data_IF_855110168583
#
_entry.id   IF_855110168583
#
_cell.length_a   1.000
_cell.length_b   1.000
_cell.length_c   1.000
_cell.angle_alpha   90.00
_cell.angle_beta   90.00
_cell.angle_gamma   90.00
#
_symmetry.space_group_name_H-M   'P 1'
#
loop_
_entity.id
_entity.type
_entity.pdbx_description
1 polymer ?
#
# COMPACT_ATOMS: atom_id res chain seq x y z
N UNK A 1 -33.61 -7.85 2.31
CA UNK A 1 -32.46 -8.60 3.19
C UNK A 1 -30.97 -8.18 2.99
N UNK A 2 -30.48 -7.18 3.22
CA UNK A 2 -29.42 -6.71 2.37
C UNK A 2 -28.29 -7.72 2.65
N UNK A 3 -27.32 -7.99 1.48
CA UNK A 3 -26.80 -9.06 1.90
C UNK A 3 -25.35 -8.59 2.34
N UNK A 4 -25.41 -8.40 3.05
CA UNK A 4 -24.11 -7.40 4.02
C UNK A 4 -23.07 -8.35 4.72
N UNK A 5 -22.07 -8.97 4.26
CA UNK A 5 -20.99 -9.45 4.92
C UNK A 5 -20.48 -8.69 6.30
N UNK A 6 -20.53 -9.20 7.20
CA UNK A 6 -19.88 -8.94 8.91
C UNK A 6 -18.84 -9.81 8.93
N UNK A 7 -17.37 -9.25 8.82
CA UNK A 7 -15.90 -9.51 9.48
C UNK A 7 -15.88 -9.33 11.15
N UNK A 8 -15.83 -10.20 11.90
CA UNK A 8 -15.21 -10.07 12.90
C UNK A 8 -13.80 -10.57 12.94
N UNK A 9 -12.80 -9.42 13.89
CA UNK A 9 -12.25 -10.51 14.33
C UNK A 9 -12.00 -10.62 15.92
N UNK A 10 -11.66 -11.81 16.43
CA UNK A 10 -11.27 -11.96 18.10
C UNK A 10 -10.36 -12.57 18.67
N UNK A 11 -9.51 -12.41 19.74
CA UNK A 11 -8.73 -12.61 20.53
C UNK A 11 -9.08 -12.79 21.84
N UNK A 12 -9.05 -14.73 21.92
CA UNK A 12 -9.68 -15.17 23.09
C UNK A 12 -8.71 -16.35 23.64
N UNK A 13 -8.55 -16.01 24.76
CA UNK A 13 -7.63 -16.73 25.31
C UNK A 13 -5.67 -17.13 24.78
N UNK A 14 -5.75 -15.76 24.10
CA UNK A 14 -4.79 -15.93 23.12
C UNK A 14 -5.02 -16.67 21.88
N UNK A 15 -5.78 -17.26 21.15
CA UNK A 15 -6.12 -17.69 20.08
C UNK A 15 -7.12 -16.99 19.37
N UNK A 16 -6.63 -16.33 17.94
CA UNK A 16 -6.92 -15.59 17.31
C UNK A 16 -8.15 -15.95 16.92
N UNK A 17 -9.08 -15.43 16.11
CA UNK A 17 -10.61 -15.74 14.92
C UNK A 17 -11.08 -15.04 14.44
N UNK A 18 -11.41 -15.59 12.96
CA UNK A 18 -11.65 -14.83 12.00
C UNK A 18 -13.58 -15.21 11.67
N UNK A 19 -14.50 -14.42 12.16
CA UNK A 19 -15.76 -14.63 12.00
C UNK A 19 -16.38 -14.27 10.50
N UNK A 20 -16.62 -15.01 9.67
CA UNK A 20 -17.73 -14.15 8.34
C UNK A 20 -18.89 -14.38 8.74
N UNK A 21 -20.18 -13.39 9.09
CA UNK A 21 -21.50 -13.39 9.06
C UNK A 21 -21.85 -13.25 7.85
N UNK A 22 -23.15 -13.66 7.26
CA UNK A 22 -23.89 -13.35 6.20
C UNK A 22 -25.18 -14.11 6.14
N UNK A 23 -26.50 -13.12 6.43
CA UNK A 23 -27.75 -13.38 6.35
C UNK A 23 -27.87 -14.33 7.31
N UNK A 24 -27.34 -14.59 8.30
CA UNK A 24 -27.81 -15.48 9.84
C UNK A 24 -26.89 -17.03 9.61
N UNK A 25 -26.14 -17.04 8.78
CA UNK A 25 -25.00 -17.86 8.28
C UNK A 25 -23.49 -16.96 9.17
N UNK A 26 -23.39 -18.40 9.74
CA UNK A 26 -21.77 -17.48 10.14
C UNK A 26 -20.84 -18.90 10.41
N UNK A 27 -19.59 -18.40 9.78
CA UNK A 27 -18.33 -19.36 9.65
C UNK A 27 -17.13 -19.09 10.63
N UNK A 28 -16.78 -19.44 11.05
CA UNK A 28 -15.50 -19.11 12.08
C UNK A 28 -14.52 -19.89 11.61
N UNK A 29 -13.07 -18.86 11.57
CA UNK A 29 -11.79 -20.20 11.71
C UNK A 29 -11.08 -19.63 12.46
N UNK A 30 -9.55 -19.98 12.85
CA UNK A 30 -8.57 -19.58 13.49
C UNK A 30 -7.61 -18.83 12.60
N UNK A 31 -7.05 -17.65 13.11
CA UNK A 31 -5.97 -17.02 12.21
C UNK A 31 -4.47 -17.32 12.75
N UNK A 32 -3.80 -17.16 11.75
CA UNK A 32 -2.25 -17.24 12.33
C UNK A 32 -1.70 -16.10 12.87
N UNK A 33 -0.55 -16.06 13.49
CA UNK A 33 0.25 -15.06 14.24
C UNK A 33 0.16 -13.61 13.00
N UNK A 34 0.91 -14.45 11.84
CA UNK A 34 0.76 -13.07 10.62
C UNK A 34 -0.52 -12.35 10.15
N UNK A 35 -1.53 -12.88 10.76
CA UNK A 35 -3.06 -12.15 9.99
C UNK A 35 -3.73 -11.46 11.12
N UNK A 36 -2.63 -11.46 12.44
CA UNK A 36 -3.66 -10.64 13.86
C UNK A 36 -3.08 -9.19 13.11
N UNK A 37 -4.44 -8.03 13.16
CA UNK A 37 -4.16 -6.88 13.21
C UNK A 37 -3.50 -5.92 14.26
N UNK A 38 -2.78 -5.01 13.43
CA UNK A 38 -2.14 -4.20 14.76
C UNK A 38 -2.54 -3.88 16.06
N UNK A 39 -3.65 -3.44 16.02
CA UNK A 39 -4.37 -3.97 17.29
C UNK A 39 -4.00 -4.15 18.60
N UNK A 40 -3.69 -5.67 18.28
CA UNK A 40 -3.30 -6.37 19.44
C UNK A 40 -2.14 -6.21 19.83
N UNK A 41 -1.34 -5.36 19.82
CA UNK A 41 -0.22 -4.69 19.81
C UNK A 41 -0.30 -3.59 20.84
N UNK A 42 -1.49 -3.08 21.21
CA UNK A 42 -1.57 -1.53 21.91
C UNK A 42 -1.33 -1.87 23.50
N UNK A 43 -1.21 -2.66 24.08
CA UNK A 43 -0.71 -3.03 25.40
C UNK A 43 0.65 -2.97 25.56
N UNK A 44 1.39 -3.99 24.53
CA UNK A 44 2.72 -3.14 24.49
C UNK A 44 3.40 -1.86 23.88
N UNK A 45 2.42 -1.44 23.01
CA UNK A 45 3.17 0.18 22.86
C UNK A 45 2.57 1.28 23.73
N UNK A 46 1.61 0.60 24.99
CA UNK A 46 1.49 1.13 26.61
C UNK A 46 2.44 0.93 27.39
N UNK A 47 2.62 -0.08 27.20
CA UNK A 47 3.99 -0.44 27.98
C UNK A 47 5.81 0.26 27.69
N UNK A 48 5.48 0.30 26.55
CA UNK A 48 6.77 1.58 26.37
C UNK A 48 6.47 2.67 26.05
N UNK A 49 5.65 3.02 26.51
CA UNK A 49 4.87 4.98 26.93
C UNK A 49 6.28 5.45 27.48
N UNK A 50 6.27 6.80 27.45
CA UNK A 50 7.31 7.54 28.02
C UNK A 50 6.83 8.78 28.08
N UNK A 51 7.07 9.61 29.44
CA UNK A 51 6.57 10.97 29.75
C UNK A 51 7.38 12.01 28.56
N UNK A 52 6.86 12.57 27.86
CA UNK A 52 7.38 13.52 27.15
C UNK A 52 6.98 15.37 27.89
N UNK A 53 7.44 16.49 27.58
CA UNK A 53 7.32 17.57 28.19
C UNK A 53 6.48 18.38 26.90
N UNK A 54 6.02 18.31 25.72
CA UNK A 54 4.95 18.77 25.11
C UNK A 54 5.09 17.84 24.06
N UNK A 55 3.86 18.40 23.28
CA UNK A 55 3.77 17.60 22.08
C UNK A 55 2.67 18.49 20.84
N UNK A 56 3.20 18.46 19.58
CA UNK A 56 2.32 19.37 18.46
C UNK A 56 2.07 18.37 17.45
N UNK A 57 0.65 19.12 16.72
CA UNK A 57 0.30 18.51 15.50
C UNK A 57 0.53 19.59 14.41
N UNK A 58 1.54 19.41 13.46
CA UNK A 58 2.31 20.50 13.20
C UNK A 58 2.17 21.95 13.80
N UNK A 59 1.77 22.76 14.00
CA UNK A 59 1.98 24.12 14.71
C UNK A 59 1.15 23.92 16.11
N UNK A 60 0.06 23.10 16.05
CA UNK A 60 -1.19 23.34 17.10
C UNK A 60 -0.54 22.30 18.17
N UNK A 61 -0.30 22.92 19.13
CA UNK A 61 -0.02 22.27 21.10
C UNK A 61 -1.00 21.37 21.31
N UNK A 62 -0.63 20.26 21.66
CA UNK A 62 -1.17 18.70 22.31
C UNK A 62 -1.47 19.65 23.83
N UNK A 63 -3.11 19.74 24.29
CA UNK A 63 -2.71 20.40 26.06
C UNK A 63 -3.69 18.87 26.53
N UNK A 64 -3.04 18.06 27.54
CA UNK A 64 -3.58 17.63 28.02
C UNK A 64 -4.32 17.88 29.39
N UNK A 65 -5.18 17.73 30.13
CA UNK A 65 -5.96 17.79 31.22
C UNK A 65 -4.89 18.18 32.47
N UNK A 66 -4.55 16.64 32.63
CA UNK A 66 -3.64 16.13 33.51
C UNK A 66 -2.79 16.80 33.85
N UNK A 67 -2.07 17.19 32.58
CA UNK A 67 -0.81 18.17 31.78
C UNK A 67 0.39 16.43 32.45
N UNK A 68 0.06 15.77 32.26
CA UNK A 68 1.06 14.71 31.99
C UNK A 68 0.88 14.00 30.27
N UNK A 69 1.87 14.62 29.75
CA UNK A 69 1.86 13.91 28.03
C UNK A 69 2.55 13.03 28.18
N UNK A 70 2.52 11.43 27.40
CA UNK A 70 3.02 10.17 27.34
C UNK A 70 3.43 9.71 25.52
N UNK A 71 4.29 9.92 25.24
CA UNK A 71 5.11 9.41 23.85
C UNK A 71 5.14 7.64 23.81
N UNK A 72 4.55 7.07 22.41
CA UNK A 72 4.10 5.97 22.49
C UNK A 72 4.39 5.21 20.93
N UNK A 73 4.69 4.26 20.56
CA UNK A 73 4.95 4.06 19.34
C UNK A 73 4.20 2.60 18.88
N UNK A 74 3.67 2.74 17.74
CA UNK A 74 2.73 0.96 17.85
C UNK A 74 2.42 1.16 16.09
N UNK A 75 3.12 0.06 15.49
CA UNK A 75 3.67 -0.30 14.74
C UNK A 75 5.50 0.48 14.26
N UNK A 76 5.26 1.52 13.25
CA UNK A 76 6.45 2.87 13.18
C UNK A 76 5.42 3.55 13.75
N UNK A 77 4.33 3.84 13.75
CA UNK A 77 3.35 5.44 13.95
C UNK A 77 4.11 5.72 15.57
N UNK A 78 3.79 7.03 15.70
CA UNK A 78 4.32 8.07 16.89
C UNK A 78 2.83 8.17 16.99
N UNK A 79 2.56 8.24 18.41
CA UNK A 79 1.25 8.51 18.75
C UNK A 79 1.64 9.19 20.45
N UNK A 80 0.71 10.26 20.85
CA UNK A 80 0.82 10.59 21.90
C UNK A 80 -0.47 10.67 22.73
N UNK A 81 0.16 10.48 24.12
CA UNK A 81 -1.22 10.27 24.93
C UNK A 81 -1.64 10.71 26.03
N UNK A 82 -2.68 11.61 26.17
CA UNK A 82 -3.08 12.12 26.87
C UNK A 82 -4.14 11.61 28.21
N UNK A 83 -3.95 11.31 29.45
CA UNK A 83 -4.68 10.13 30.67
C UNK A 83 -5.68 11.13 30.56
N UNK A 84 -6.53 11.47 31.09
CA UNK A 84 -7.93 11.94 31.90
C UNK A 84 -8.47 11.43 32.80
N UNK A 85 -7.34 10.32 33.55
CA UNK A 85 -7.97 9.77 35.05
C UNK A 85 -8.93 8.29 34.45
N UNK A 86 -10.23 8.77 35.73
CA UNK A 86 -11.55 7.84 35.22
C UNK A 86 -12.30 8.30 34.69
N UNK A 87 -12.02 9.46 33.46
CA UNK A 87 -12.67 9.68 32.10
C UNK A 87 -12.46 9.11 31.28
N UNK A 88 -10.96 8.59 31.46
CA UNK A 88 -10.43 7.28 30.10
C UNK A 88 -9.02 7.73 29.93
N UNK A 89 -8.67 8.08 28.90
CA UNK A 89 -7.58 8.99 28.45
C UNK A 89 -7.48 8.86 26.42
N UNK A 90 -7.11 10.00 25.91
CA UNK A 90 -7.24 10.08 24.40
C UNK A 90 -5.90 9.64 24.09
N UNK A 91 -5.37 8.94 22.72
CA UNK A 91 -4.12 8.30 21.97
C UNK A 91 -4.07 9.69 20.66
N UNK A 92 -3.74 10.94 20.27
CA UNK A 92 -3.53 11.55 19.31
C UNK A 92 -2.62 10.96 18.47
N UNK A 93 -2.65 10.64 17.26
CA UNK A 93 -1.81 10.49 16.03
C UNK A 93 -1.84 11.30 14.71
N UNK A 94 -1.11 11.22 14.07
CA UNK A 94 -1.12 11.75 13.13
C UNK A 94 -2.51 11.57 11.98
N UNK A 95 -2.95 9.97 12.04
CA UNK A 95 -3.72 10.26 10.86
C UNK A 95 -5.18 9.48 11.87
N UNK A 96 -5.46 9.40 13.11
CA UNK A 96 -5.84 8.94 13.72
C UNK A 96 -5.48 8.89 15.27
N UNK A 97 -7.23 9.46 15.65
CA UNK A 97 -7.07 10.19 17.17
C UNK A 97 -7.83 8.79 18.00
N UNK A 98 -7.74 8.16 19.07
CA UNK A 98 -8.61 7.28 19.56
C UNK A 98 -8.90 7.76 20.98
N UNK A 99 -10.04 7.77 21.55
CA UNK A 99 -10.75 7.95 22.98
C UNK A 99 -10.61 6.61 23.17
N UNK A 100 -10.58 6.27 24.55
CA UNK A 100 -10.63 5.34 24.98
C UNK A 100 -11.34 5.59 26.63
N UNK A 101 -12.61 5.12 26.67
CA UNK A 101 -13.65 4.96 27.67
C UNK A 101 -13.49 3.78 28.35
N UNK A 102 -13.90 4.22 29.97
CA UNK A 102 -14.03 2.52 30.55
C UNK A 102 -15.24 1.96 31.08
N UNK A 103 -15.63 1.46 30.73
CA UNK A 103 -16.88 0.49 30.90
C UNK A 103 -17.15 -0.01 32.02
N UNK A 104 -18.38 0.37 32.95
CA UNK A 104 -18.83 0.10 33.78
C UNK A 104 -19.01 -1.49 34.48
N UNK A 105 -18.90 -2.42 33.28
CA UNK A 105 -18.97 -3.87 33.64
C UNK A 105 -18.18 -4.14 32.72
N UNK A 106 -17.27 -5.31 33.07
CA UNK A 106 -16.44 -6.12 32.09
C UNK A 106 -17.67 -6.61 30.76
N UNK A 107 -17.07 -6.95 29.76
CA UNK A 107 -17.72 -7.09 28.72
C UNK A 107 -17.27 -8.65 28.52
N UNK A 108 -17.95 -10.03 28.66
CA UNK A 108 -17.41 -10.86 28.32
C UNK A 108 -17.71 -11.32 27.08
N UNK A 109 -15.92 -11.57 26.65
CA UNK A 109 -15.87 -12.07 24.95
C UNK A 109 -15.50 -13.66 24.87
N UNK A 110 -16.44 -13.85 24.10
CA UNK A 110 -16.60 -15.90 24.03
C UNK A 110 -16.16 -15.92 22.67
N UNK A 111 -15.43 -17.04 22.50
CA UNK A 111 -14.64 -17.64 21.74
C UNK A 111 -15.94 -18.30 20.60
N UNK A 112 -15.95 -17.73 19.45
CA UNK A 112 -16.88 -18.68 18.30
C UNK A 112 -17.15 -20.20 18.37
N UNK A 113 -18.13 -20.67 17.65
CA UNK A 113 -17.95 -21.80 17.60
C UNK A 113 -17.26 -22.19 16.60
N UNK A 114 -16.51 -23.46 16.59
CA UNK A 114 -15.71 -24.04 15.40
C UNK A 114 -16.17 -25.13 14.86
N UNK A 115 -16.59 -25.47 13.43
CA UNK A 115 -16.43 -26.91 12.88
C UNK A 115 -14.72 -27.70 13.78
N UNK A 116 -15.19 -29.07 14.00
CA UNK A 116 -14.29 -29.98 14.23
C UNK A 116 -12.87 -29.71 13.29
N UNK A 117 -12.65 -29.41 12.12
CA UNK A 117 -11.60 -29.94 11.24
C UNK A 117 -11.19 -28.05 11.61
N UNK A 118 -11.85 -26.70 11.73
CA UNK A 118 -11.26 -25.67 11.76
C UNK A 118 -10.91 -25.77 13.07
N UNK A 119 -10.98 -25.99 14.72
CA UNK A 119 -10.55 -26.00 15.87
C UNK A 119 -9.40 -26.98 15.86
N UNK A 120 -8.98 -28.04 14.95
CA UNK A 120 -7.61 -28.71 15.22
C UNK A 120 -7.00 -27.53 14.56
N UNK A 121 -6.92 -26.95 14.00
CA UNK A 121 -5.95 -25.70 13.44
C UNK A 121 -5.62 -24.60 14.22
N UNK A 122 -6.21 -24.64 15.73
CA UNK A 122 -6.16 -23.15 16.40
C UNK A 122 -4.61 -23.34 17.52
N UNK A 123 -4.13 -22.29 16.64
CA UNK A 123 -3.00 -22.40 18.02
C UNK A 123 -2.96 -20.92 19.26
N UNK A 124 -2.03 -20.90 20.27
CA UNK A 124 -2.07 -19.64 20.85
C UNK A 124 -1.26 -19.01 20.09
N UNK A 125 -1.66 -17.73 19.57
CA UNK A 125 -0.98 -16.59 18.83
C UNK A 125 -0.63 -15.92 19.68
N UNK A 126 -1.39 -15.20 20.80
CA UNK A 126 -0.64 -14.32 21.59
C UNK A 126 -0.49 -14.53 22.92
N UNK A 127 0.33 -14.49 24.04
CA UNK A 127 0.44 -14.90 25.43
C UNK A 127 -0.05 -13.61 25.93
N UNK A 128 -0.48 -13.17 27.14
CA UNK A 128 -0.53 -12.36 28.17
C UNK A 128 0.45 -11.45 28.43
N UNK A 129 0.53 -10.22 28.29
CA UNK A 129 1.75 -9.53 28.53
C UNK A 129 1.50 -8.97 29.68
N UNK A 130 2.65 -9.04 30.46
CA UNK A 130 3.31 -8.12 31.57
C UNK A 130 2.69 -6.37 31.36
N UNK A 131 2.04 -6.33 32.36
CA UNK A 131 2.33 -4.70 32.48
C UNK A 131 2.50 -3.74 33.58
N UNK A 132 2.91 -2.55 32.82
CA UNK A 132 4.22 -1.87 33.87
C UNK A 132 3.04 -0.89 34.36
N UNK A 133 3.72 -0.48 35.23
CA UNK A 133 2.98 0.68 36.22
C UNK A 133 1.57 1.92 35.90
N UNK A 134 2.49 2.19 34.57
CA UNK A 134 2.12 3.15 34.07
C UNK A 134 1.24 3.00 32.89
N UNK A 135 1.39 1.70 32.46
CA UNK A 135 0.12 1.00 31.60
C UNK A 135 -0.80 0.38 32.06
N UNK A 136 -0.75 -0.47 33.66
CA UNK A 136 -1.85 -0.47 34.87
C UNK A 136 -2.52 0.66 34.96
N UNK A 137 -2.21 1.87 35.43
CA UNK A 137 -2.89 2.98 35.58
C UNK A 137 -3.49 3.59 34.26
N UNK A 138 -2.97 3.54 32.98
CA UNK A 138 -3.81 3.93 31.72
C UNK A 138 -5.02 2.92 31.52
N UNK A 139 -4.86 1.56 31.88
CA UNK A 139 -6.00 0.77 31.49
C UNK A 139 -7.28 0.63 32.72
N UNK A 140 -6.63 1.31 34.07
CA UNK A 140 -7.90 1.07 34.70
C UNK A 140 -8.46 2.49 35.78
N UNK A 141 -7.86 3.56 34.79
CA UNK A 141 -8.50 4.90 35.24
C UNK A 141 -7.29 5.38 36.15
N UNK A 142 -6.40 4.95 37.20
CA UNK A 142 -5.25 5.66 38.10
C UNK A 142 -4.71 6.91 37.60
N UNK A 143 -4.11 7.59 38.39
CA UNK A 143 -3.37 8.41 38.20
C UNK A 143 -1.92 7.26 37.81
N UNK A 144 -1.15 8.02 36.83
CA UNK A 144 -0.11 7.96 36.17
C UNK A 144 1.04 8.78 37.24
N UNK A 145 1.93 7.61 37.78
CA UNK A 145 2.42 8.63 38.64
C UNK A 145 3.49 9.11 36.97
N UNK A 146 3.77 10.29 37.00
CA UNK A 146 4.97 11.00 36.71
C UNK A 146 6.02 11.22 37.59
N UNK A 147 7.22 10.17 37.47
CA UNK A 147 8.48 10.81 38.50
C UNK A 147 8.47 11.88 38.39
N UNK A 148 8.40 13.26 38.89
CA UNK A 148 9.21 14.47 38.90
C UNK A 148 10.59 13.94 39.57
N UNK A 149 10.99 13.26 39.14
CA UNK A 149 12.54 12.97 39.01
C UNK A 149 13.59 14.21 38.44
N UNK A 150 13.50 15.12 39.04
CA UNK A 150 14.89 16.33 39.37
C UNK A 150 15.09 16.70 37.35
N UNK A 151 14.42 17.51 36.56
CA UNK A 151 14.60 18.44 35.56
C UNK A 151 16.15 18.61 35.36
N UNK A 152 17.21 17.20 34.75
CA UNK A 152 18.03 17.64 34.77
C UNK A 152 18.49 16.59 32.97
N UNK A 153 17.63 16.21 32.28
CA UNK A 153 17.71 16.18 31.03
C UNK A 153 16.78 17.06 30.15
N UNK A 154 17.14 17.29 28.86
CA UNK A 154 16.53 18.16 27.72
C UNK A 154 15.55 17.89 27.75
N UNK A 155 14.26 18.51 28.03
CA UNK A 155 12.68 17.84 27.98
C UNK A 155 12.23 17.34 26.37
N UNK A 156 12.06 16.30 26.25
CA UNK A 156 12.01 15.64 25.26
C UNK A 156 10.38 15.84 24.86
N UNK A 157 10.30 16.31 23.18
CA UNK A 157 8.93 16.70 22.79
C UNK A 157 9.02 16.35 21.44
N UNK A 158 7.64 16.14 20.97
CA UNK A 158 6.90 14.88 20.01
C UNK A 158 6.44 16.07 19.04
N UNK A 159 6.46 15.75 17.25
CA UNK A 159 5.76 16.57 16.82
C UNK A 159 5.00 15.43 16.21
N UNK A 160 3.77 15.37 15.93
CA UNK A 160 2.92 14.71 15.22
C UNK A 160 3.08 15.07 13.87
N UNK A 161 2.99 14.30 12.90
CA UNK A 161 2.69 15.02 11.27
C UNK A 161 1.31 15.15 10.89
N UNK A 162 0.86 16.10 10.02
CA UNK A 162 -0.28 16.41 9.79
C UNK A 162 -1.21 15.21 9.14
N UNK A 163 -2.51 15.59 9.05
CA UNK A 163 -2.87 14.30 8.74
C UNK A 163 -3.52 14.70 7.44
N UNK A 164 -2.94 15.83 6.59
CA UNK A 164 -3.20 15.95 5.11
C UNK A 164 -1.59 17.11 4.73
N UNK A 165 -1.62 16.80 3.88
CA UNK A 165 -0.43 17.76 2.99
C UNK A 165 -1.31 18.54 2.02
N UNK A 166 -0.77 19.59 1.70
CA UNK A 166 -0.73 20.77 0.51
C UNK A 166 0.04 20.33 -0.47
N UNK A 167 -0.32 20.48 -2.04
CA UNK A 167 0.60 20.43 -2.82
C UNK A 167 1.63 21.85 -2.94
N UNK A 168 3.07 21.34 -2.86
CA UNK A 168 4.37 22.11 -2.71
C UNK A 168 4.95 22.65 -4.02
N UNK A 169 4.26 21.80 -5.20
CA UNK A 169 4.29 22.18 -6.81
C UNK A 169 2.86 22.81 -7.51
N UNK A 170 3.16 23.70 -9.07
CA UNK A 170 2.24 24.07 -9.25
C UNK A 170 1.51 22.90 -9.58
N UNK A 171 -0.09 22.66 -9.24
CA UNK A 171 -1.49 21.98 -9.53
C UNK A 171 -1.29 22.39 -11.03
N UNK A 172 -1.23 20.95 -11.65
CA UNK A 172 -1.54 20.12 -13.25
C UNK A 172 -2.36 19.06 -13.13
N UNK A 173 -2.66 18.85 -14.42
CA UNK A 173 -3.54 17.78 -15.15
C UNK A 173 -2.94 16.74 -14.57
N UNK A 174 -3.72 15.42 -14.18
CA UNK A 174 -2.85 14.39 -14.05
C UNK A 174 -3.60 13.21 -14.42
N UNK A 175 -2.71 12.08 -15.31
CA UNK A 175 -3.42 11.20 -16.12
C UNK A 175 -2.52 10.05 -15.43
N UNK A 176 -3.81 9.30 -15.72
CA UNK A 176 -3.27 7.40 -14.52
C UNK A 176 -3.36 6.68 -16.03
N UNK A 177 -2.29 5.76 -16.21
CA UNK A 177 -2.47 4.32 -16.37
C UNK A 177 -2.24 3.47 -15.98
N UNK A 178 -3.08 2.08 -15.99
CA UNK A 178 -3.12 1.13 -15.51
C UNK A 178 -2.57 0.10 -16.22
N UNK A 179 -2.08 -1.31 -15.46
CA UNK A 179 -1.33 -2.21 -15.82
C UNK A 179 -2.25 -2.95 -17.01
N UNK A 180 -2.11 -4.45 -16.34
CA UNK A 180 -2.64 -5.33 -17.07
C UNK A 180 -3.95 -6.02 -16.50
N UNK A 181 -5.05 -6.05 -17.20
CA UNK A 181 -6.19 -6.77 -16.61
C UNK A 181 -7.09 -6.51 -17.28
N UNK A 182 -7.70 -5.42 -18.27
CA UNK A 182 -8.58 -4.98 -19.13
C UNK A 182 -8.26 -4.86 -20.44
N UNK A 183 -9.53 -5.70 -21.19
CA UNK A 183 -9.23 -5.49 -22.79
C UNK A 183 -10.37 -4.44 -23.57
N UNK A 184 -10.64 -4.07 -22.14
CA UNK A 184 -11.85 -2.83 -22.95
C UNK A 184 -10.70 -1.79 -22.98
N UNK A 185 -11.75 -1.10 -24.19
CA UNK A 185 -10.82 0.27 -24.67
C UNK A 185 -11.56 1.35 -24.71
N UNK A 186 -11.01 2.21 -24.29
CA UNK A 186 -11.76 3.24 -24.30
C UNK A 186 -11.19 4.58 -25.35
N UNK A 187 -12.07 4.96 -26.17
CA UNK A 187 -10.95 6.43 -27.06
C UNK A 187 -11.27 7.78 -26.61
N UNK A 188 -11.73 7.90 -25.62
CA UNK A 188 -11.51 8.93 -24.39
C UNK A 188 -11.09 8.77 -23.37
N UNK A 189 -10.73 9.77 -22.57
CA UNK A 189 -9.90 10.02 -21.28
C UNK A 189 -10.92 9.69 -20.04
N UNK A 190 -11.03 9.04 -19.06
CA UNK A 190 -12.17 8.74 -17.99
C UNK A 190 -12.13 9.73 -16.47
N UNK A 191 -13.16 9.94 -15.98
CA UNK A 191 -13.02 10.49 -14.95
C UNK A 191 -13.43 9.87 -13.98
N UNK A 192 -13.18 8.09 -13.69
CA UNK A 192 -13.32 7.17 -12.90
C UNK A 192 -12.45 6.33 -13.51
N UNK A 193 -12.12 5.32 -12.30
CA UNK A 193 -11.53 3.88 -12.72
C UNK A 193 -11.83 2.94 -12.05
N UNK A 194 -12.19 1.74 -12.37
CA UNK A 194 -12.40 0.72 -11.15
C UNK A 194 -11.01 -0.60 -11.11
N UNK A 195 -9.75 -0.01 -11.65
CA UNK A 195 -8.26 -0.22 -11.21
C UNK A 195 -7.33 0.83 -10.05
N UNK A 196 -8.37 2.25 -10.07
CA UNK A 196 -7.49 2.56 -8.79
C UNK A 196 -8.42 3.05 -7.90
N UNK A 197 -7.93 2.72 -6.70
CA UNK A 197 -8.78 3.66 -5.03
C UNK A 197 -8.88 4.85 -5.83
N UNK A 198 -10.06 5.48 -4.72
CA UNK A 198 -10.10 6.80 -4.48
C UNK A 198 -9.18 7.66 -4.08
N UNK A 199 -8.81 8.39 -5.21
CA UNK A 199 -7.59 9.28 -4.70
C UNK A 199 -8.33 11.12 -4.90
N UNK A 200 -9.64 10.92 -5.21
CA UNK A 200 -9.56 12.55 -5.83
C UNK A 200 -9.59 13.44 -4.57
N UNK A 201 -9.44 12.82 -2.91
CA UNK A 201 -9.89 13.85 -2.20
C UNK A 201 -8.30 13.96 -1.63
N UNK A 202 -7.36 13.58 -2.20
CA UNK A 202 -6.05 13.18 -1.96
C UNK A 202 -5.07 13.34 -2.62
N UNK A 203 -5.37 13.99 -3.51
CA UNK A 203 -4.77 14.47 -4.92
C UNK A 203 -4.17 16.22 -5.02
N UNK A 204 -3.62 16.49 -3.89
CA UNK A 204 -3.81 18.22 -4.14
C UNK A 204 -3.16 18.88 -4.82
N UNK A 205 -1.81 18.07 -5.86
CA UNK A 205 -0.92 18.81 -6.62
C UNK A 205 -2.05 18.57 -8.27
N UNK A 206 -2.75 17.59 -7.83
CA UNK A 206 -4.08 17.16 -9.55
C UNK A 206 -4.93 18.61 -9.54
N UNK A 207 -4.79 19.43 -10.80
CA UNK A 207 -5.52 20.09 -11.11
C UNK A 207 -7.04 19.50 -11.44
N UNK A 208 -6.61 18.47 -12.32
CA UNK A 208 -7.91 17.31 -12.79
C UNK A 208 -7.48 15.81 -12.12
N UNK A 209 -7.91 15.26 -12.38
CA UNK A 209 -7.83 13.55 -12.51
C UNK A 209 -8.28 13.10 -13.54
N UNK A 210 -7.87 12.03 -14.10
CA UNK A 210 -8.33 11.46 -15.50
C UNK A 210 -7.45 10.03 -15.95
N UNK A 211 -8.04 9.07 -16.98
CA UNK A 211 -7.73 7.77 -16.76
C UNK A 211 -8.08 7.70 -18.01
N UNK A 212 -6.65 6.46 -18.24
CA UNK A 212 -6.43 6.27 -20.09
C UNK A 212 -7.01 4.26 -19.79
N UNK A 213 -8.20 4.37 -20.74
CA UNK A 213 -8.57 3.00 -20.33
C UNK A 213 -8.02 2.19 -21.67
N UNK A 214 -7.20 1.13 -21.77
CA UNK A 214 -6.30 0.61 -22.51
C UNK A 214 -6.77 -0.62 -22.82
N UNK A 215 -6.53 -1.33 -24.12
CA UNK A 215 -6.53 -2.63 -23.94
C UNK A 215 -5.00 -3.19 -23.52
N UNK A 216 -4.72 -3.58 -22.79
CA UNK A 216 -3.86 -3.99 -21.43
C UNK A 216 -3.50 -5.59 -21.54
N UNK A 217 -4.34 -6.45 -22.21
CA UNK A 217 -4.64 -7.58 -22.23
C UNK A 217 -4.35 -8.09 -23.28
N UNK A 218 -4.81 -7.59 -24.76
CA UNK A 218 -4.51 -8.28 -25.81
C UNK A 218 -3.25 -7.63 -26.22
N UNK A 219 -2.93 -6.70 -26.02
CA UNK A 219 -1.76 -5.58 -26.50
C UNK A 219 -0.55 -5.62 -25.98
N UNK A 220 0.19 -6.17 -25.38
CA UNK A 220 1.62 -5.87 -24.60
C UNK A 220 2.31 -4.80 -24.95
N UNK A 221 3.00 -4.28 -23.80
CA UNK A 221 3.90 -3.16 -23.40
C UNK A 221 4.74 -2.42 -24.37
N UNK A 222 5.38 -4.11 -25.15
CA UNK A 222 6.10 -3.58 -26.93
C UNK A 222 5.83 -3.15 -27.99
N UNK A 223 3.92 -3.49 -27.70
CA UNK A 223 3.66 -3.07 -29.11
C UNK A 223 3.75 -1.36 -29.57
N UNK A 224 4.01 -1.59 -30.31
CA UNK A 224 4.32 0.19 -30.58
C UNK A 224 2.69 1.14 -31.36
N UNK A 225 1.90 0.24 -31.69
CA UNK A 225 0.68 0.96 -31.79
C UNK A 225 0.06 1.43 -29.77
N UNK A 226 -0.34 0.49 -29.06
CA UNK A 226 -0.54 0.68 -27.66
C UNK A 226 0.55 1.81 -26.50
N UNK A 227 2.22 1.94 -27.41
CA UNK A 227 2.87 3.06 -26.87
C UNK A 227 2.41 4.42 -27.29
N UNK A 228 2.30 3.93 -28.96
CA UNK A 228 1.31 5.21 -29.51
C UNK A 228 0.17 5.77 -28.53
N UNK A 229 -0.75 5.35 -28.12
CA UNK A 229 -1.73 5.80 -27.85
C UNK A 229 -1.83 6.16 -26.19
N UNK A 230 -0.94 5.71 -25.80
CA UNK A 230 0.01 6.14 -24.19
C UNK A 230 0.28 7.42 -24.21
N UNK A 231 1.20 7.92 -25.15
CA UNK A 231 1.23 9.17 -25.55
C UNK A 231 0.15 9.78 -26.45
N UNK A 232 -0.18 9.42 -27.19
CA UNK A 232 -1.92 10.59 -27.59
C UNK A 232 -2.24 10.77 -26.06
N UNK A 233 -2.98 9.95 -25.34
CA UNK A 233 -3.96 10.42 -24.23
C UNK A 233 -3.07 11.30 -23.85
N UNK A 234 -1.53 11.19 -22.92
CA UNK A 234 -0.63 11.64 -22.37
C UNK A 234 -0.27 13.29 -23.07
N UNK A 235 -0.48 13.54 -24.32
CA UNK A 235 -0.09 15.06 -25.06
C UNK A 235 -1.87 15.23 -24.79
N UNK A 236 -2.38 14.78 -24.68
CA UNK A 236 -3.69 15.63 -24.67
C UNK A 236 -4.79 16.02 -23.93
N UNK A 237 -3.80 15.67 -22.48
CA UNK A 237 -4.10 16.13 -21.01
C UNK A 237 -3.84 17.90 -20.38
N UNK A 238 -3.11 18.15 -21.14
CA UNK A 238 -2.55 19.52 -21.13
C UNK A 238 -2.37 20.17 -22.52
N UNK A 239 -2.74 21.53 -22.38
CA UNK A 239 -3.30 22.24 -23.63
C UNK A 239 -1.85 23.24 -24.15
N UNK A 240 -0.51 23.01 -23.27
CA UNK A 240 0.97 23.23 -23.36
C UNK A 240 1.64 22.10 -23.53
N UNK A 241 1.22 21.21 -24.00
CA UNK A 241 1.76 20.12 -24.60
C UNK A 241 1.80 20.13 -26.34
N UNK A 242 3.03 19.98 -26.72
CA UNK A 242 2.86 19.91 -28.34
C UNK A 242 2.87 18.18 -29.02
N UNK A 243 1.39 18.32 -29.54
CA UNK A 243 1.91 17.13 -30.78
C UNK A 243 2.66 17.11 -32.01
N UNK A 244 3.40 18.32 -32.55
CA UNK A 244 4.14 18.09 -33.38
C UNK A 244 5.63 17.51 -32.85
N UNK A 245 6.13 18.40 -31.68
CA UNK A 245 7.11 18.10 -31.15
C UNK A 245 7.00 16.65 -30.19
N UNK A 246 6.01 15.72 -30.22
CA UNK A 246 5.69 15.08 -29.44
C UNK A 246 6.25 15.05 -27.44
N UNK A 247 5.98 16.26 -27.12
CA UNK A 247 6.35 16.91 -26.07
C UNK A 247 4.83 16.59 -25.43
N UNK A 248 4.77 16.23 -24.07
CA UNK A 248 4.61 16.12 -22.58
C UNK A 248 4.34 17.42 -22.08
N UNK A 249 3.58 18.16 -21.84
CA UNK A 249 4.35 19.25 -20.61
C UNK A 249 3.00 19.69 -19.69
N UNK A 250 3.48 20.06 -18.62
CA UNK A 250 2.38 20.60 -17.40
C UNK A 250 1.57 19.56 -17.03
N UNK A 251 2.31 17.98 -16.69
CA UNK A 251 1.61 16.98 -16.70
C UNK A 251 2.15 15.97 -15.57
N UNK A 252 0.67 15.39 -14.70
CA UNK A 252 1.56 14.36 -14.16
C UNK A 252 1.22 12.99 -14.20
N UNK A 253 2.17 12.57 -14.77
CA UNK A 253 1.87 11.39 -15.15
C UNK A 253 2.22 9.92 -13.88
N UNK A 254 0.65 8.94 -14.08
CA UNK A 254 0.74 8.11 -12.81
C UNK A 254 0.70 6.92 -13.88
N UNK A 255 1.19 5.93 -13.20
CA UNK A 255 1.64 4.84 -13.93
C UNK A 255 1.28 3.29 -12.98
N UNK A 256 0.33 2.41 -13.13
CA UNK A 256 0.56 1.30 -12.23
C UNK A 256 0.96 -0.23 -12.86
N UNK A 257 1.79 -0.78 -12.99
CA UNK A 257 2.36 -2.29 -13.25
C UNK A 257 2.41 -2.16 -14.47
N UNK A 258 2.10 -2.95 -15.17
CA UNK A 258 2.18 -2.92 -17.05
C UNK A 258 2.12 -1.05 -17.48
N UNK A 259 1.47 -0.87 -16.58
CA UNK A 259 1.42 0.78 -16.67
C UNK A 259 2.49 1.57 -17.40
N UNK A 260 3.74 1.44 -16.49
CA UNK A 260 4.60 1.58 -16.19
C UNK A 260 5.58 1.61 -17.38
N UNK A 261 6.15 -0.06 -18.04
CA UNK A 261 6.52 -0.58 -18.90
C UNK A 261 5.82 0.13 -20.17
N UNK A 262 4.43 0.49 -20.34
CA UNK A 262 4.18 1.24 -21.62
C UNK A 262 4.38 2.50 -21.76
N UNK A 263 4.81 2.98 -20.99
CA UNK A 263 5.19 4.84 -20.73
C UNK A 263 7.02 4.41 -20.52
N UNK A 264 7.12 4.09 -20.77
CA UNK A 264 8.83 3.40 -20.52
C UNK A 264 9.45 2.92 -22.11
N UNK A 265 8.76 2.25 -22.23
CA UNK A 265 8.76 1.53 -23.42
C UNK A 265 8.40 2.28 -25.08
N UNK A 266 7.26 3.59 -24.60
CA UNK A 266 6.68 4.99 -25.21
C UNK A 266 8.09 5.43 -25.53
N UNK A 267 8.83 6.31 -24.22
CA UNK A 267 10.08 6.71 -24.05
C UNK A 267 11.50 6.32 -25.17
N UNK A 268 11.26 4.91 -24.66
CA UNK A 268 12.41 4.81 -25.50
C UNK A 268 12.41 4.44 -26.90
N UNK A 269 10.98 4.23 -27.57
CA UNK A 269 11.08 4.24 -29.02
C UNK A 269 10.37 5.58 -29.57
N UNK A 270 10.51 6.98 -28.23
CA UNK A 270 10.64 8.44 -29.24
C UNK A 270 9.08 8.47 -30.05
N UNK A 271 7.87 7.76 -29.12
CA UNK A 271 6.45 7.98 -29.24
C UNK A 271 6.27 9.45 -29.05
N UNK A 272 6.80 9.80 -27.73
CA UNK A 272 6.71 10.96 -27.03
C UNK A 272 8.10 11.44 -26.00
N UNK A 273 8.13 12.53 -25.42
CA UNK A 273 9.42 12.82 -24.64
C UNK A 273 8.52 13.95 -23.68
N UNK A 274 9.08 13.48 -22.14
CA UNK A 274 8.67 14.45 -21.58
C UNK A 274 9.08 16.20 -21.39
N UNK A 275 8.66 17.23 -21.06
CA UNK A 275 9.08 18.61 -21.02
C UNK A 275 9.45 18.49 -19.61
N UNK A 276 10.63 19.57 -19.21
CA UNK A 276 10.66 19.56 -17.63
C UNK A 276 10.14 19.86 -16.54
N UNK A 277 8.43 19.98 -17.37
CA UNK A 277 7.47 20.62 -16.34
C UNK A 277 5.92 19.05 -16.04
N UNK A 278 6.82 17.67 -16.50
CA UNK A 278 5.99 16.61 -16.59
C UNK A 278 7.23 16.30 -15.25
N UNK A 279 6.06 15.48 -14.79
CA UNK A 279 6.30 14.80 -13.85
C UNK A 279 5.59 12.93 -13.98
N UNK A 280 6.59 11.99 -13.66
CA UNK A 280 6.39 10.98 -13.55
C UNK A 280 6.64 9.97 -12.22
N UNK A 281 5.22 9.57 -11.90
CA UNK A 281 5.16 9.10 -10.62
C UNK A 281 4.80 7.31 -11.09
N UNK A 282 6.02 6.29 -10.41
CA UNK A 282 5.64 5.37 -10.59
C UNK A 282 5.13 4.13 -10.09
N UNK A 283 4.37 3.24 -9.85
CA UNK A 283 3.38 2.47 -9.04
C UNK A 283 3.87 0.87 -9.83
N UNK A 284 5.12 0.49 -8.92
CA UNK A 284 4.83 -1.27 -8.55
C UNK A 284 5.01 -1.30 -10.35
N UNK A 285 5.99 -1.10 -11.12
CA UNK A 285 6.36 -1.19 -12.21
C UNK A 285 6.83 -2.45 -12.86
N UNK A 286 7.02 -3.04 -13.38
CA UNK A 286 7.82 -4.40 -13.48
C UNK A 286 9.04 -3.97 -14.72
N UNK A 287 10.07 -3.32 -14.15
CA UNK A 287 10.92 -3.01 -15.52
C UNK A 287 11.52 -3.65 -15.55
N UNK A 288 12.23 -5.19 -15.01
CA UNK A 288 12.39 -6.31 -15.18
C UNK A 288 11.51 -7.25 -15.80
N UNK A 289 10.18 -7.34 -15.83
CA UNK A 289 9.40 -8.45 -15.99
C UNK A 289 8.58 -8.93 -14.33
N UNK A 290 8.16 -10.05 -14.71
CA UNK A 290 7.20 -10.58 -13.16
C UNK A 290 7.53 -12.03 -13.37
N UNK A 291 8.20 -12.87 -12.28
CA UNK A 291 7.89 -14.01 -11.99
C UNK A 291 6.77 -14.84 -12.16
N UNK A 292 5.83 -13.79 -12.07
CA UNK A 292 4.12 -13.85 -12.23
C UNK A 292 3.71 -14.06 -12.91
N UNK A 293 4.33 -13.55 -14.34
CA UNK A 293 4.37 -13.98 -15.76
C UNK A 293 4.15 -15.36 -15.80
N UNK A 294 5.97 -15.77 -15.48
CA UNK A 294 6.47 -17.18 -15.77
C UNK A 294 5.80 -17.93 -15.32
N UNK A 295 5.14 -18.01 -14.08
CA UNK A 295 4.11 -19.30 -13.40
C UNK A 295 3.04 -19.00 -14.33
N UNK A 296 2.54 -18.21 -14.40
CA UNK A 296 1.08 -18.48 -15.35
C UNK A 296 1.59 -18.95 -16.63
N UNK A 297 2.29 -19.09 -16.94
CA UNK A 297 3.15 -19.57 -18.65
C UNK A 297 3.52 -21.09 -18.44
N UNK A 298 4.29 -21.15 -17.48
CA UNK A 298 4.65 -22.81 -16.88
C UNK A 298 2.93 -23.43 -16.90
N UNK A 299 2.24 -22.77 -15.63
CA UNK A 299 0.85 -23.33 -15.90
C UNK A 299 -0.07 -23.59 -16.97
N UNK A 300 -0.04 -22.53 -17.80
CA UNK A 300 -0.60 -22.76 -19.25
C UNK A 300 0.14 -23.61 -20.05
N UNK A 301 0.96 -24.04 -19.89
CA UNK A 301 1.97 -25.33 -20.94
C UNK A 301 1.36 -26.68 -20.23
N UNK A 302 1.07 -26.77 -19.12
CA UNK A 302 0.90 -28.01 -18.39
C UNK A 302 2.06 -28.45 -17.56
N UNK A 303 3.23 -27.30 -17.21
CA UNK A 303 4.33 -27.42 -16.18
C UNK A 303 4.51 -27.40 -14.78
N UNK A 304 3.12 -27.27 -13.97
CA UNK A 304 2.55 -27.06 -12.83
C UNK A 304 1.42 -27.21 -12.16
N UNK A 305 1.21 -27.74 -10.79
CA UNK A 305 -0.24 -27.97 -10.59
C UNK A 305 -0.67 -26.40 -10.19
N UNK A 306 -1.68 -26.17 -10.87
CA UNK A 306 -2.70 -24.86 -10.94
C UNK A 306 -3.38 -24.80 -10.17
N UNK A 307 -3.23 -23.80 -9.09
CA UNK A 307 -4.10 -23.10 -8.14
C UNK A 307 -4.94 -21.46 -8.45
N UNK A 308 -6.65 -22.45 -8.79
CA UNK A 308 -7.28 -21.10 -8.99
C UNK A 308 -7.20 -19.42 -8.64
N UNK A 309 -7.17 -19.37 -7.61
CA UNK A 309 -6.78 -18.36 -6.94
C UNK A 309 -5.83 -17.72 -7.32
N UNK A 310 -4.16 -18.13 -6.86
CA UNK A 310 -3.49 -17.62 -7.65
C UNK A 310 -3.65 -17.13 -8.98
N UNK A 311 -4.30 -17.90 -9.78
CA UNK A 311 -4.49 -17.48 -11.35
C UNK A 311 -5.32 -16.19 -12.07
N UNK A 312 -6.50 -16.18 -10.95
CA UNK A 312 -7.67 -15.08 -10.88
C UNK A 312 -6.59 -14.12 -10.87
N UNK A 313 -5.41 -13.73 -10.12
CA UNK A 313 -4.59 -12.57 -9.95
C UNK A 313 -3.63 -12.10 -10.90
N UNK A 314 -3.01 -13.46 -11.45
CA UNK A 314 -2.08 -12.99 -12.22
C UNK A 314 -2.65 -12.95 -13.55
N UNK A 315 -3.75 -13.78 -13.97
CA UNK A 315 -4.51 -13.69 -15.49
C UNK A 315 -4.70 -15.28 -15.86
N UNK A 316 -5.36 -15.66 -17.20
CA UNK A 316 -6.11 -16.97 -16.93
C UNK A 316 -5.66 -17.29 -18.13
N UNK A 317 -5.76 -18.36 -18.30
CA UNK A 317 -4.92 -19.25 -19.48
C UNK A 317 -5.97 -19.75 -20.91
N UNK A 318 -5.88 -19.65 -21.90
CA UNK A 318 -4.08 -19.59 -22.35
C UNK A 318 -4.00 -17.68 -21.68
N UNK A 319 -2.57 -17.98 -21.45
CA UNK A 319 -1.91 -16.40 -21.34
C UNK A 319 -1.71 -15.69 -22.28
N UNK A 320 -2.57 -14.19 -21.73
CA UNK A 320 -2.26 -12.92 -22.64
C UNK A 320 -1.35 -12.54 -23.33
N UNK A 321 -1.24 -12.06 -24.32
CA UNK A 321 -0.17 -11.57 -24.86
C UNK A 321 0.46 -10.46 -24.32
N UNK A 322 0.08 -9.48 -23.35
CA UNK A 322 0.90 -8.88 -22.23
C UNK A 322 1.12 -9.44 -21.17
N UNK A 323 0.45 -10.79 -20.81
CA UNK A 323 1.21 -11.70 -19.68
C UNK A 323 2.54 -12.17 -20.52
N UNK A 324 2.29 -12.76 -21.84
CA UNK A 324 3.65 -13.30 -22.31
C UNK A 324 4.74 -12.12 -22.72
N UNK A 325 4.87 -11.69 -23.11
CA UNK A 325 5.35 -10.54 -23.23
C UNK A 325 6.04 -9.57 -21.12
N UNK A 326 5.44 -9.78 -20.43
CA UNK A 326 5.80 -9.61 -19.21
C UNK A 326 6.80 -10.84 -18.17
N UNK A 327 7.10 -11.86 -19.16
CA UNK A 327 8.11 -12.61 -18.63
C UNK A 327 9.14 -11.42 -18.52
N UNK A 328 9.80 -12.52 -17.10
CA UNK A 328 10.99 -12.10 -16.35
C UNK A 328 12.21 -12.04 -17.02
N UNK A 329 13.33 -10.65 -16.98
CA UNK A 329 14.14 -10.75 -17.71
C UNK A 329 15.36 -11.60 -17.33
N UNK A 330 15.99 -12.31 -18.94
CA UNK A 330 16.71 -13.55 -18.52
C UNK A 330 16.14 -15.01 -18.05
N UNK A 331 14.93 -15.06 -17.68
CA UNK A 331 14.20 -16.38 -17.41
C UNK A 331 13.51 -16.94 -19.17
N UNK A 332 13.07 -17.99 -18.59
CA UNK A 332 13.16 -19.12 -19.69
C UNK A 332 11.91 -18.99 -20.90
N UNK A 333 10.91 -17.57 -20.24
CA UNK A 333 10.20 -17.11 -21.17
C UNK A 333 10.55 -15.82 -21.65
N UNK A 334 11.45 -15.83 -21.33
CA UNK A 334 12.30 -14.29 -21.96
C UNK A 334 12.25 -14.62 -23.53
N UNK A 335 12.44 -13.53 -24.51
CA UNK A 335 12.95 -13.53 -25.74
C UNK A 335 14.77 -12.36 -25.59
N UNK A 336 15.66 -12.84 -26.47
CA UNK A 336 16.77 -11.90 -26.41
C UNK A 336 15.89 -10.23 -27.04
N UNK A 337 14.61 -10.42 -27.78
CA UNK A 337 14.42 -9.27 -28.22
C UNK A 337 13.78 -8.39 -26.60
N UNK A 338 12.60 -9.25 -26.07
CA UNK A 338 12.31 -8.65 -24.56
C UNK A 338 13.40 -8.61 -23.46
N UNK A 339 14.43 -9.12 -23.65
CA UNK A 339 15.23 -8.25 -22.69
C UNK A 339 16.09 -7.62 -23.20
N UNK A 340 16.00 -7.15 -24.63
CA UNK A 340 16.33 -5.38 -25.62
C UNK A 340 15.36 -4.71 -25.31
N UNK A 341 14.66 -5.11 -24.61
CA UNK A 341 13.45 -4.01 -24.63
C UNK A 341 13.65 -3.38 -23.35
N UNK A 342 13.58 -4.65 -22.03
CA UNK A 342 13.39 -4.29 -21.04
C UNK A 342 14.26 -3.33 -20.59
N UNK A 343 16.00 -3.48 -21.17
CA UNK A 343 17.34 -2.36 -21.31
C UNK A 343 16.86 -1.36 -21.51
N UNK A 344 16.12 -0.97 -22.58
CA UNK A 344 15.76 0.43 -23.61
C UNK A 344 14.75 0.67 -22.52
N UNK A 345 13.75 0.40 -22.07
CA UNK A 345 12.56 0.51 -20.55
C UNK A 345 13.29 1.36 -19.68
N UNK A 346 14.29 0.24 -19.10
CA UNK A 346 15.00 0.34 -17.63
C UNK A 346 15.97 1.87 -17.93
N UNK A 347 15.95 2.13 -19.04
CA UNK A 347 17.53 3.09 -19.63
C UNK A 347 16.45 4.80 -19.41
N UNK A 348 15.21 4.39 -20.32
CA UNK A 348 14.37 5.75 -20.24
C UNK A 348 13.73 5.87 -18.73
N UNK A 349 13.32 4.89 -17.98
CA UNK A 349 12.54 4.96 -16.99
C UNK A 349 13.66 5.39 -15.66
N UNK A 350 14.61 5.38 -15.66
CA UNK A 350 16.44 5.40 -14.88
C UNK A 350 16.14 7.63 -14.92
N UNK A 351 16.03 7.88 -16.59
CA UNK A 351 16.42 8.93 -17.14
C UNK A 351 15.05 10.03 -16.73
N UNK A 352 14.02 9.46 -16.65
CA UNK A 352 12.58 10.38 -16.98
C UNK A 352 11.21 10.11 -15.12
N UNK A 353 12.04 9.15 -14.50
CA UNK A 353 11.08 9.07 -13.65
C UNK A 353 11.49 9.53 -12.27
N UNK A 354 10.40 10.42 -11.44
CA UNK A 354 10.81 11.15 -10.45
C UNK A 354 10.36 11.32 -9.47
N UNK A 355 9.41 10.57 -9.31
CA UNK A 355 9.08 8.96 -7.79
C UNK A 355 8.90 7.46 -8.29
N UNK A 356 9.23 6.70 -7.23
CA UNK A 356 7.97 5.53 -7.78
C UNK A 356 7.92 4.96 -6.20
N UNK A 357 6.88 3.97 -6.16
CA UNK A 357 6.54 3.42 -5.43
C UNK A 357 6.94 1.80 -5.70
N UNK A 358 7.34 0.97 -4.60
CA UNK A 358 7.88 -0.22 -4.83
C UNK A 358 7.82 -1.18 -3.39
N UNK A 359 7.37 -2.23 -3.61
CA UNK A 359 6.92 -3.02 -2.42
C UNK A 359 8.42 -4.30 -2.25
N UNK A 360 8.98 -3.97 -1.31
CA UNK A 360 9.89 -5.40 -0.61
C UNK A 360 8.70 -6.73 0.50
N UNK A 361 7.80 -6.66 0.52
CA UNK A 361 6.89 -7.24 0.88
C UNK A 361 5.30 -7.84 0.20
N UNK A 362 4.52 -8.26 0.21
CA UNK A 362 3.32 -8.52 -0.08
C UNK A 362 2.07 -8.83 1.36
N UNK A 363 2.66 -8.23 2.39
CA UNK A 363 1.98 -8.49 3.49
C UNK A 363 0.38 -7.74 3.50
N UNK A 364 0.46 -6.52 2.51
CA UNK A 364 -0.87 -5.54 2.17
C UNK A 364 -1.61 -4.97 3.11
N UNK A 365 -2.17 -4.15 2.99
CA UNK A 365 -3.57 -3.79 3.58
C UNK A 365 -4.83 -4.81 3.99
N UNK A 366 -5.32 -4.65 5.17
CA UNK A 366 -6.54 -5.68 5.30
C UNK A 366 -7.84 -6.16 4.54
N UNK A 367 -7.36 -6.66 3.16
CA UNK A 367 -8.37 -6.73 2.83
C UNK A 367 -8.96 -8.01 2.54
N UNK A 368 -9.83 -8.53 1.51
CA UNK A 368 -9.69 -9.41 0.55
C UNK A 368 -9.06 -10.05 -0.48
N UNK A 369 -8.04 -8.69 -0.79
CA UNK A 369 -7.11 -8.97 -2.30
C UNK A 369 -5.66 -9.01 -0.74
N UNK A 370 -5.51 -8.83 0.01
CA UNK A 370 -4.31 -9.85 1.50
C UNK A 370 -3.82 -11.09 0.91
N UNK A 371 -5.43 -11.81 1.23
CA UNK A 371 -5.04 -13.51 1.72
C UNK A 371 -4.54 -13.58 -0.14
N UNK A 372 -5.27 -13.07 -1.19
CA UNK A 372 -4.72 -13.66 -2.41
C UNK A 372 -3.41 -12.86 -3.01
N UNK A 373 -2.69 -12.06 -2.36
CA UNK A 373 -1.25 -11.73 -3.12
C UNK A 373 -0.60 -12.50 -1.80
N UNK A 374 -0.70 -12.74 -0.46
CA UNK A 374 -0.15 -13.60 0.18
C UNK A 374 0.05 -15.13 -0.29
N UNK A 375 -0.92 -15.11 -1.23
CA UNK A 375 -0.73 -16.95 -1.87
C UNK A 375 -0.33 -16.78 -3.15
N UNK A 376 -0.15 -15.66 -3.65
CA UNK A 376 0.70 -15.66 -4.77
C UNK A 376 2.54 -15.25 -4.49
N UNK A 377 2.78 -14.15 -3.81
CA UNK A 377 3.69 -14.43 -3.35
C UNK A 377 4.52 -15.53 -2.38
N UNK A 378 4.18 -16.12 -2.25
CA UNK A 378 4.05 -17.64 -1.35
C UNK A 378 4.55 -18.98 -2.38
N UNK A 379 3.91 -18.63 -3.57
CA UNK A 379 3.30 -19.96 -4.60
C UNK A 379 4.17 -19.48 -5.25
N UNK A 380 4.18 -18.49 -6.38
CA UNK A 380 4.94 -17.65 -7.45
C UNK A 380 6.56 -17.94 -6.85
N UNK A 381 7.53 -18.62 -7.94
CA UNK A 381 8.89 -19.30 -7.66
C UNK A 381 9.69 -17.75 -7.69
N UNK A 382 9.39 -16.51 -6.95
CA UNK A 382 10.00 -15.02 -6.90
C UNK A 382 11.46 -15.19 -6.81
N UNK A 383 12.42 -14.56 -7.52
CA UNK A 383 13.32 -14.21 -7.29
C UNK A 383 14.60 -13.81 -6.34
N UNK A 384 13.31 -13.51 -5.22
CA UNK A 384 13.59 -12.93 -3.86
C UNK A 384 12.19 -13.06 -2.88
N UNK A 385 12.30 -13.02 -1.75
CA UNK A 385 11.18 -12.98 -0.61
C UNK A 385 10.86 -11.29 -0.73
N UNK A 386 11.92 -10.92 -1.49
CA UNK A 386 11.39 -9.18 -1.72
C UNK A 386 10.41 -8.68 -2.88
N UNK A 387 9.17 -9.21 -2.83
CA UNK A 387 8.37 -8.31 -3.67
C UNK A 387 6.67 -8.59 -3.14
N UNK A 388 6.03 -7.83 -4.21
CA UNK A 388 4.55 -7.29 -3.63
C UNK A 388 3.40 -8.00 -3.83
N UNK A 389 3.78 -9.80 -4.41
CA UNK A 389 3.35 -10.63 -4.63
C UNK A 389 2.74 -10.99 -6.12
N UNK A 390 3.31 -10.41 -6.79
CA UNK A 390 3.49 -10.60 -8.29
C UNK A 390 4.78 -9.81 -8.93
N UNK A 391 5.49 -8.77 -8.29
CA UNK A 391 6.49 -7.99 -8.87
C UNK A 391 7.28 -8.12 -8.00
N UNK A 392 8.36 -8.40 -8.46
CA UNK A 392 9.80 -8.25 -7.21
C UNK A 392 10.04 -6.63 -7.15
N UNK A 393 10.86 -6.29 -6.12
CA UNK A 393 11.43 -5.13 -5.43
C UNK A 393 12.82 -4.69 -6.58
N UNK A 394 13.58 -5.61 -7.10
CA UNK A 394 14.41 -5.41 -8.00
C UNK A 394 13.37 -4.64 -9.05
N UNK A 395 12.79 -5.79 -9.32
CA UNK A 395 12.18 -5.60 -11.24
C UNK A 395 11.09 -3.67 -10.32
N UNK A 396 10.31 -3.65 -10.21
CA UNK A 396 10.20 -2.09 -9.38
C UNK A 396 10.86 -1.40 -9.74
N UNK A 397 12.24 -1.20 -9.14
CA UNK A 397 13.13 -0.36 -8.85
C UNK A 397 14.25 0.17 -10.19
N UNK A 398 13.42 -1.01 -11.02
CA UNK A 398 13.72 -0.72 -12.48
C UNK A 398 15.77 -0.22 -12.72
N UNK A 399 16.50 -0.89 -12.07
CA UNK A 399 18.02 -0.01 -11.75
C UNK A 399 18.41 0.88 -11.10
N UNK A 400 17.44 1.62 -10.51
CA UNK A 400 17.45 2.43 -9.27
C UNK A 400 17.88 1.60 -8.48
N UNK A 401 18.87 2.70 -7.68
CA UNK A 401 19.53 2.81 -6.79
C UNK A 401 18.95 2.70 -5.27
N UNK A 402 19.28 0.95 -4.95
CA UNK A 402 18.19 0.91 -3.48
C UNK A 402 18.31 2.30 -2.45
N UNK A 403 19.64 2.43 -2.53
CA UNK A 403 19.79 3.72 -1.37
C UNK A 403 18.94 4.92 -1.70
N UNK A 404 18.57 4.83 -2.86
CA UNK A 404 17.12 6.33 -3.00
C UNK A 404 16.09 5.55 -2.28
N UNK A 405 15.96 4.54 -2.06
CA UNK A 405 13.99 4.36 -1.22
C UNK A 405 14.54 4.31 0.46
N UNK A 406 13.78 4.93 0.51
CA UNK A 406 13.47 4.84 2.12
C UNK A 406 11.96 4.43 2.61
N UNK A 407 11.63 3.89 3.77
CA UNK A 407 10.54 3.43 4.12
C UNK A 407 9.38 4.09 4.31
N UNK A 408 9.22 5.27 4.70
CA UNK A 408 8.16 6.03 4.76
C UNK A 408 7.41 6.97 3.90
N UNK A 409 6.48 7.27 4.22
CA UNK A 409 5.23 7.96 3.03
C UNK A 409 5.78 9.51 2.76
N UNK A 410 6.98 10.25 3.31
CA UNK A 410 7.25 11.21 2.80
C UNK A 410 8.69 10.90 1.99
N UNK A 411 9.13 9.77 1.70
CA UNK A 411 10.41 9.09 0.76
C UNK A 411 9.41 9.45 -0.93
N UNK A 412 10.64 10.23 -1.66
CA UNK A 412 10.06 10.16 -2.57
C UNK A 412 9.96 8.85 -3.93
N UNK A 413 11.32 7.90 -3.36
CA UNK A 413 11.26 6.61 -3.89
C UNK A 413 10.56 6.00 -2.65
N UNK A 414 9.70 5.34 -2.67
CA UNK A 414 8.81 4.93 -1.36
C UNK A 414 9.29 3.30 -1.51
N UNK A 415 10.00 2.64 -0.21
CA UNK A 415 9.65 1.30 -0.29
C UNK A 415 8.76 0.30 0.68
N UNK A 416 7.69 0.15 0.54
CA UNK A 416 6.44 -0.02 1.17
C UNK A 416 6.31 -1.55 0.90
N UNK A 417 5.29 -1.82 2.47
CA UNK A 417 5.28 -3.56 2.65
C UNK A 417 3.46 -4.03 2.08
N UNK A 418 3.50 -3.14 1.11
CA UNK A 418 2.28 -3.10 0.57
C UNK A 418 1.93 -4.55 -1.06
N UNK A 419 1.04 -4.89 -0.92
CA UNK A 419 0.77 -5.85 -1.88
C UNK A 419 0.51 -5.07 -3.40
N UNK A 420 0.60 -6.09 -4.31
CA UNK A 420 0.27 -5.13 -5.79
C UNK A 420 -1.01 -4.26 -5.82
N UNK A 421 -2.14 -4.67 -5.54
CA UNK A 421 -3.22 -4.02 -5.90
C UNK A 421 -3.30 -2.50 -4.80
N UNK A 422 -2.83 -2.78 -3.72
CA UNK A 422 -2.62 -1.60 -2.40
C UNK A 422 -1.85 -0.70 -3.41
N UNK A 423 -0.62 -1.12 -4.02
CA UNK A 423 0.06 0.35 -4.91
C UNK A 423 -0.40 0.88 -6.23
N UNK A 424 -1.72 0.13 -5.77
CA UNK A 424 -3.07 1.33 -6.86
C UNK A 424 -4.06 2.01 -6.08
N UNK A 425 -3.91 2.12 -4.63
CA UNK A 425 -4.70 2.70 -3.93
C UNK A 425 -5.85 2.37 -3.31
N UNK A 426 -5.78 0.88 -4.15
CA UNK A 426 -7.50 0.27 -3.23
C UNK A 426 -8.41 0.18 -2.49
N UNK A 427 -7.27 0.01 -1.44
CA UNK A 427 -7.10 -0.10 0.17
C UNK A 427 -7.11 1.29 1.00
N UNK A 428 -7.03 2.40 0.58
CA UNK A 428 -6.53 3.66 1.26
C UNK A 428 -5.05 3.62 1.97
N UNK A 429 -4.66 3.52 3.40
CA UNK A 429 -3.74 3.90 4.01
C UNK A 429 -4.40 2.67 5.57
N UNK A 430 -2.42 2.30 5.65
CA UNK A 430 -2.86 1.83 7.05
C UNK A 430 -2.68 3.27 8.23
N UNK A 431 -3.40 2.64 9.22
CA UNK A 431 -3.27 3.31 10.40
C UNK A 431 -1.88 3.38 11.11
N UNK A 432 -1.27 2.60 11.45
CA UNK A 432 -0.30 2.69 12.00
C UNK A 432 1.19 1.97 12.18
N UNK A 433 0.76 1.53 10.37
CA UNK A 433 2.13 0.69 9.54
C UNK A 433 2.57 2.22 8.39
N UNK A 434 3.48 2.94 8.75
CA UNK A 434 3.84 4.12 7.57
C UNK A 434 4.73 3.78 6.48
N UNK A 435 5.28 2.52 6.57
CA UNK A 435 5.32 1.61 4.87
C UNK A 435 4.17 1.09 4.03
N UNK A 436 2.83 1.34 4.59
CA UNK A 436 1.52 0.69 4.17
C UNK A 436 0.59 2.05 3.92
N UNK A 437 1.01 3.05 3.24
CA UNK A 437 0.56 4.52 3.55
C UNK A 437 0.53 5.25 1.89
N UNK A 438 0.04 4.26 1.04
CA UNK A 438 0.20 5.05 -0.33
C UNK A 438 -0.32 5.69 -1.21
N UNK A 439 -1.44 6.42 -0.36
CA UNK A 439 -2.77 7.04 -0.69
C UNK A 439 -1.74 8.95 0.01
N UNK A 440 -1.34 8.34 1.45
CA UNK A 440 -0.55 9.67 2.04
C UNK A 440 0.85 9.81 1.29
N UNK A 441 0.92 9.12 0.89
CA UNK A 441 2.58 9.22 -0.30
C UNK A 441 2.01 10.50 -0.97
N UNK A 442 1.08 9.79 -1.83
CA UNK A 442 1.25 10.54 -3.52
C UNK A 442 0.30 11.77 -3.05
N UNK A 443 -0.53 12.17 -1.56
CA UNK A 443 -0.86 13.40 -1.40
C UNK A 443 0.31 14.18 -0.84
N UNK A 444 1.25 13.77 -0.43
CA UNK A 444 2.52 14.65 -0.06
C UNK A 444 3.72 14.55 -0.70
N UNK A 445 3.50 13.95 -1.78
CA UNK A 445 4.91 13.87 -2.92
C UNK A 445 5.36 14.88 -3.40
N UNK A 446 4.48 15.73 -4.05
CA UNK A 446 4.83 17.07 -5.00
C UNK A 446 4.78 18.55 -3.97
#
# INVERSE_FOLDING_TARGET
>A
MDGTKHYTLMLVNGIAYFVTSTSGSQTAQCLSSSLLPPLNSIVAALNGATAIAGASVGNDTIKCASGDLLQATLGDATFVICSSGSDGFTIYGSDLDISVEYLDSPVTITAPTLSDNAALSCETVVTSPKVTSTTLALLTGQSVSSSRSRKLKTEATTTLASSSCTCQSTPRPCIFFHGVGSSIEQTTLQSSSSHFGDISKSAPCCSSIKYAVLNAVSNPWTDATLQQKVCNFALSVSSTSSSSSKTIADTIIVTHSMGGLMMAGALANNRCKFASSTTWVSLSAPMTGSMGSDYLQNVCSGKNEFLQAVANLIGKCPASNAVLEMAYEDEAHSTSALNAAYAAAQSAFQANVDAAMCSDNYSGLLSTDQVEYQLAGSLIPHKSDQNDGVVEYKSCAGGLSASKFGNTYDDTFYLTGLNHADTAFHHGDALVVNSQKPVKWFECLL
#
